data_IF_704213337405
#
_entry.id   IF_704213337405
#
_cell.length_a   1.000
_cell.length_b   1.000
_cell.length_c   1.000
_cell.angle_alpha   90.00
_cell.angle_beta   90.00
_cell.angle_gamma   90.00
#
_symmetry.space_group_name_H-M   'P 1'
#
loop_
_entity.id
_entity.type
_entity.pdbx_description
1 polymer ?
#
# COMPACT_ATOMS: atom_id res chain seq x y z
N UNK A 1 26.32 7.89 -5.03
CA UNK A 1 27.35 6.39 -4.97
C UNK A 1 27.39 6.13 -3.01
N UNK A 2 26.05 5.56 -2.42
CA UNK A 2 25.53 4.48 -2.86
C UNK A 2 23.98 4.78 -2.93
N UNK A 3 23.05 4.44 -3.98
CA UNK A 3 21.62 4.96 -4.01
C UNK A 3 20.92 4.58 -2.96
N UNK A 4 20.29 5.57 -2.31
CA UNK A 4 20.28 5.34 -0.50
C UNK A 4 18.53 4.65 -1.30
N UNK A 5 17.99 3.68 -0.80
CA UNK A 5 16.81 3.41 -0.68
C UNK A 5 15.20 4.51 -1.00
N UNK A 6 15.02 3.52 -2.01
CA UNK A 6 13.74 4.50 -2.82
C UNK A 6 12.55 5.07 -1.70
N UNK A 7 12.31 4.93 -0.60
CA UNK A 7 11.94 5.21 0.73
C UNK A 7 11.52 6.51 1.50
N UNK A 8 10.61 6.58 1.79
CA UNK A 8 10.82 7.55 2.78
C UNK A 8 10.05 6.53 4.47
N UNK A 9 11.09 7.02 4.82
CA UNK A 9 10.94 6.49 6.97
C UNK A 9 10.81 7.26 7.48
N UNK A 10 9.72 7.31 8.29
CA UNK A 10 9.15 8.09 9.46
C UNK A 10 9.72 7.80 10.68
N UNK A 11 10.60 8.15 11.15
CA UNK A 11 11.18 7.76 12.57
C UNK A 11 10.70 8.85 13.69
N UNK A 12 10.53 8.48 14.55
CA UNK A 12 10.33 8.92 16.15
C UNK A 12 11.22 8.84 17.79
N UNK A 13 11.13 9.64 17.86
CA UNK A 13 12.22 9.17 19.62
C UNK A 13 11.43 7.90 20.20
N UNK A 14 11.96 7.41 20.66
CA UNK A 14 11.39 5.73 21.42
C UNK A 14 10.34 5.41 20.52
N UNK A 15 9.85 5.30 19.87
CA UNK A 15 9.31 4.70 18.83
C UNK A 15 9.63 3.50 17.85
N UNK A 16 9.32 2.17 18.13
CA UNK A 16 9.88 1.32 17.15
C UNK A 16 8.66 1.83 15.73
N UNK A 17 9.72 2.48 14.94
CA UNK A 17 9.60 2.62 13.39
C UNK A 17 7.95 2.69 13.24
N UNK A 18 7.62 4.12 12.63
CA UNK A 18 6.15 3.97 12.25
C UNK A 18 5.40 3.74 10.75
N UNK A 19 6.20 3.41 10.40
CA UNK A 19 6.35 2.33 8.71
C UNK A 19 7.14 3.77 7.57
N UNK A 20 6.89 2.77 6.38
CA UNK A 20 7.99 3.35 5.25
C UNK A 20 7.20 3.25 3.84
N UNK A 21 6.89 4.31 3.09
CA UNK A 21 6.38 4.35 2.08
C UNK A 21 7.71 4.24 0.49
N UNK A 22 7.57 3.74 0.01
CA UNK A 22 8.27 3.71 -1.57
C UNK A 22 8.49 2.36 -2.21
N UNK A 23 8.94 2.33 -3.33
CA UNK A 23 9.06 1.10 -4.00
C UNK A 23 9.71 -0.33 -4.21
N UNK A 24 8.42 -0.81 -4.28
CA UNK A 24 9.12 -2.33 -4.01
C UNK A 24 10.19 -2.65 -4.89
N UNK A 25 11.12 -3.51 -4.44
CA UNK A 25 12.81 -4.05 -5.18
C UNK A 25 12.17 -4.29 -5.74
N UNK A 26 12.91 -4.02 -7.40
CA UNK A 26 12.35 -4.68 -8.68
C UNK A 26 11.52 -4.74 -9.28
N UNK A 27 10.80 -3.56 -8.87
CA UNK A 27 9.60 -3.89 -9.33
C UNK A 27 8.99 -2.19 -8.98
N UNK A 28 7.90 -1.99 -10.08
CA UNK A 28 7.64 -0.09 -10.24
C UNK A 28 6.39 0.18 -9.01
N UNK A 29 6.25 -0.59 -8.31
CA UNK A 29 4.94 -1.05 -7.77
C UNK A 29 5.37 0.15 -6.34
N UNK A 30 4.52 0.98 -6.21
CA UNK A 30 4.29 1.88 -4.83
C UNK A 30 3.66 1.19 -3.79
N UNK A 31 4.21 1.35 -2.44
CA UNK A 31 4.21 0.36 -1.49
C UNK A 31 4.37 1.21 -0.06
N UNK A 32 2.98 1.06 0.98
CA UNK A 32 3.32 1.37 2.19
C UNK A 32 3.50 0.07 3.00
N UNK A 33 4.05 0.12 4.56
CA UNK A 33 4.18 -1.10 5.12
C UNK A 33 4.39 -0.36 6.66
N UNK A 34 3.77 -0.72 7.58
CA UNK A 34 3.76 -0.63 8.85
C UNK A 34 4.65 -1.03 9.60
N UNK A 35 4.96 -0.10 10.91
CA UNK A 35 6.22 -0.99 11.75
C UNK A 35 7.59 -1.80 11.10
N UNK A 36 8.05 -1.14 10.10
CA UNK A 36 8.71 -1.42 9.43
C UNK A 36 10.23 -0.80 8.90
N UNK A 37 10.98 -0.87 9.18
CA UNK A 37 12.47 -0.03 8.44
C UNK A 37 13.01 0.19 7.43
N UNK A 38 12.04 -0.22 6.63
CA UNK A 38 12.54 -0.69 4.89
C UNK A 38 11.84 -1.33 4.08
N UNK A 39 11.17 -1.63 2.90
CA UNK A 39 10.23 -2.25 2.48
C UNK A 39 10.13 -3.46 2.25
N UNK A 40 11.18 -4.37 3.04
CA UNK A 40 11.55 -5.64 3.09
C UNK A 40 10.45 -6.88 4.19
N UNK A 41 10.68 -5.92 5.44
CA UNK A 41 10.26 -6.29 6.87
C UNK A 41 9.43 -5.31 7.53
N UNK A 42 7.88 -6.06 7.33
CA UNK A 42 6.62 -5.55 7.69
C UNK A 42 5.45 -5.73 6.91
N UNK A 43 4.40 -5.59 7.75
CA UNK A 43 3.07 -5.82 6.97
C UNK A 43 2.77 -5.43 5.85
N UNK A 44 2.35 -5.31 4.57
CA UNK A 44 1.60 -4.64 3.57
C UNK A 44 0.95 -4.05 3.55
N UNK A 45 0.25 -2.62 4.00
CA UNK A 45 -1.21 -2.04 3.91
C UNK A 45 -1.72 -1.61 2.88
N UNK A 46 -1.21 -1.38 2.19
CA UNK A 46 -1.71 -0.67 0.98
C UNK A 46 -0.10 -1.02 -0.09
N UNK A 47 -0.95 -1.33 -1.73
CA UNK A 47 0.26 -1.00 -2.93
C UNK A 47 -0.57 -0.32 -3.82
N UNK A 48 0.48 0.27 -5.00
CA UNK A 48 -0.23 0.17 -6.53
C UNK A 48 0.71 -0.33 -7.62
N UNK A 49 0.28 -1.49 -8.36
CA UNK A 49 0.86 -2.32 -8.95
C UNK A 49 1.58 -0.99 -9.89
N UNK A 50 2.69 -1.90 -10.76
CA UNK A 50 3.57 -0.88 -12.11
C UNK A 50 2.39 -0.92 -13.16
N UNK A 51 0.97 -1.95 -13.54
CA UNK A 51 -0.04 -2.14 -13.85
C UNK A 51 -1.07 -0.85 -13.63
N UNK A 52 -1.23 -0.10 -12.62
CA UNK A 52 -2.02 1.12 -11.71
C UNK A 52 -3.24 -0.25 -10.98
N UNK A 53 -3.15 -1.26 -10.64
CA UNK A 53 -4.34 -1.78 -9.66
C UNK A 53 -3.67 -1.38 -8.29
N UNK A 54 -4.75 -1.61 -7.44
CA UNK A 54 -4.89 -0.81 -6.15
C UNK A 54 -5.13 -2.28 -4.97
N UNK A 55 -3.99 -2.21 -4.24
CA UNK A 55 -3.47 -3.36 -3.09
C UNK A 55 -4.46 -2.93 -1.51
N UNK A 56 -5.38 -3.43 -1.05
CA UNK A 56 -5.21 -3.09 0.60
C UNK A 56 -5.35 -3.87 1.46
N UNK A 57 -4.46 -4.22 2.11
CA UNK A 57 -3.57 -5.66 2.83
C UNK A 57 -3.17 -6.74 1.78
N UNK A 58 -3.57 -6.75 0.59
CA UNK A 58 -3.15 -7.44 -0.43
C UNK A 58 -2.05 -6.96 -1.61
N UNK A 59 -0.93 -7.74 -1.77
CA UNK A 59 0.35 -7.63 -2.12
C UNK A 59 0.26 -7.82 -4.20
N UNK A 60 -0.85 -9.00 -4.39
CA UNK A 60 -1.11 -9.01 -5.49
C UNK A 60 -2.61 -9.13 -5.96
N UNK A 61 -2.73 -8.08 -6.16
CA UNK A 61 -4.20 -7.31 -7.08
C UNK A 61 -4.54 -7.70 -7.75
N UNK A 62 -5.51 -8.97 -7.82
CA UNK A 62 -5.86 -9.52 -9.18
C UNK A 62 -6.95 -8.80 -10.10
N UNK A 63 -7.90 -6.97 -9.60
CA UNK A 63 -8.41 -6.68 -10.22
C UNK A 63 -8.06 -4.90 -9.90
N UNK A 64 -8.74 -4.50 -10.58
CA UNK A 64 -8.36 -2.57 -10.25
C UNK A 64 -8.02 -2.11 -8.89
N UNK A 65 -8.75 -2.76 -8.44
CA UNK A 65 -9.11 -2.44 -6.65
C UNK A 65 -9.08 -3.70 -6.24
N UNK A 66 -8.37 -4.01 -4.90
CA UNK A 66 -8.71 -5.71 -4.21
C UNK A 66 -8.66 -4.96 -3.32
N UNK A 67 -9.15 -5.49 -2.13
CA UNK A 67 -9.27 -5.69 -0.28
C UNK A 67 -9.15 -6.84 0.13
N UNK A 68 -7.91 -7.25 0.66
CA UNK A 68 -8.19 -8.20 1.77
C UNK A 68 -9.28 -7.72 3.23
N UNK A 69 -10.42 -8.00 3.04
CA UNK A 69 -11.43 -7.83 3.75
C UNK A 69 -12.89 -7.54 3.49
N UNK A 70 -13.61 -7.08 4.61
CA UNK A 70 -14.75 -6.26 4.11
C UNK A 70 -14.46 -5.08 4.12
N UNK A 71 -15.10 -4.17 3.08
CA UNK A 71 -15.17 -3.09 2.29
C UNK A 71 -16.25 -2.35 3.06
N UNK A 72 -16.26 -1.21 3.73
CA UNK A 72 -17.73 -0.59 4.22
C UNK A 72 -17.89 0.71 3.72
N UNK A 73 -19.05 1.15 3.28
CA UNK A 73 -19.52 2.44 2.86
C UNK A 73 -20.09 3.44 3.27
N UNK A 74 -19.87 4.17 4.54
CA UNK A 74 -20.53 5.30 5.29
C UNK A 74 -21.23 6.05 4.91
N UNK A 75 -21.39 6.54 3.49
CA UNK A 75 -21.55 7.63 3.18
C UNK A 75 -21.68 7.61 1.63
N UNK A 76 -22.57 7.48 0.91
CA UNK A 76 -22.43 7.86 -0.87
C UNK A 76 -22.47 6.22 -1.61
N UNK A 77 -22.31 5.25 -1.15
CA UNK A 77 -22.29 4.15 -1.60
C UNK A 77 -21.64 3.62 -2.50
N UNK A 78 -21.35 2.15 -3.45
CA UNK A 78 -20.82 1.95 -4.04
C UNK A 78 -21.32 2.37 -5.70
N UNK A 79 -20.59 2.66 -6.51
CA UNK A 79 -21.40 2.79 -8.10
C UNK A 79 -21.68 1.72 -8.64
N UNK A 80 -22.47 1.13 -9.13
CA UNK A 80 -22.38 0.42 -9.69
C UNK A 80 -22.17 0.64 -11.67
N UNK A 81 -21.92 -0.46 -12.45
CA UNK A 81 -21.64 0.11 -13.80
C UNK A 81 -23.06 -0.18 -13.99
N UNK A 82 -24.19 -0.46 -13.85
CA UNK A 82 -25.44 0.51 -13.96
C UNK A 82 -26.12 1.69 -14.05
N UNK A 83 -24.63 2.63 -13.18
CA UNK A 83 -25.07 4.03 -12.90
C UNK A 83 -25.80 3.84 -11.09
N UNK A 84 -26.68 2.95 -10.60
CA UNK A 84 -27.20 3.10 -9.14
C UNK A 84 -25.74 2.96 -7.97
N UNK A 85 -26.46 3.21 -7.18
CA UNK A 85 -25.05 3.91 -5.74
C UNK A 85 -25.81 2.94 -4.66
#
# INVERSE_FOLDING_TARGET
NKESDSDIHWVEDEVDQRGVLGFAKGSYDLVYLVHAPNLTNGGERFRITGDGNVGIGNDNPGQKLTVAGTVESTTGGFKFPDGTV
#
